data_IF_243383995986
#
_entry.id   IF_243383995986
#
_cell.length_a   1.000
_cell.length_b   1.000
_cell.length_c   1.000
_cell.angle_alpha   90.00
_cell.angle_beta   90.00
_cell.angle_gamma   90.00
#
_symmetry.space_group_name_H-M   'P 1'
#
loop_
_entity.id
_entity.type
_entity.pdbx_description
1 polymer ?
#
# COMPACT_ATOMS: atom_id res chain seq x y z
N UNK A 1 22.11 -15.73 13.53
CA UNK A 1 21.66 -15.49 12.41
C UNK A 1 22.01 -14.09 12.16
N UNK A 2 21.79 -14.23 10.63
CA UNK A 2 21.96 -12.67 10.20
C UNK A 2 20.47 -11.98 10.73
N UNK A 3 21.29 -10.30 10.84
CA UNK A 3 20.36 -9.14 11.19
C UNK A 3 19.22 -9.27 10.22
N UNK A 4 19.80 -9.10 8.76
CA UNK A 4 18.13 -9.01 8.00
C UNK A 4 17.64 -10.14 7.53
N UNK A 5 17.80 -11.15 8.04
CA UNK A 5 17.18 -11.84 7.98
C UNK A 5 16.16 -12.29 9.61
N UNK A 6 16.75 -12.10 10.78
CA UNK A 6 16.13 -12.33 11.64
C UNK A 6 15.15 -10.76 11.42
N UNK A 7 15.16 -9.89 11.52
CA UNK A 7 14.16 -8.97 11.20
C UNK A 7 13.02 -9.34 10.27
N UNK A 8 13.65 -10.28 9.15
CA UNK A 8 12.13 -10.75 8.52
C UNK A 8 11.23 -11.97 8.98
N UNK A 9 12.44 -12.64 9.40
CA UNK A 9 11.65 -14.11 10.40
C UNK A 9 11.04 -13.76 11.68
N UNK A 10 11.29 -12.55 12.36
CA UNK A 10 10.52 -12.26 13.18
C UNK A 10 9.58 -10.66 13.33
N UNK A 11 9.31 -11.03 11.82
CA UNK A 11 7.91 -9.77 11.31
C UNK A 11 8.33 -8.43 11.60
N UNK A 12 9.63 -8.03 11.81
CA UNK A 12 10.00 -6.76 11.99
C UNK A 12 9.90 -5.59 10.58
N UNK A 13 10.18 -6.63 9.91
CA UNK A 13 10.39 -6.01 8.40
C UNK A 13 9.54 -7.52 7.47
N UNK A 14 8.84 -6.84 6.53
CA UNK A 14 8.06 -7.97 5.23
C UNK A 14 9.19 -8.13 4.50
N UNK A 15 10.13 -7.61 4.25
CA UNK A 15 11.26 -7.99 3.03
C UNK A 15 12.66 -7.78 3.43
N UNK A 16 14.13 -8.30 2.63
CA UNK A 16 15.29 -8.68 3.15
C UNK A 16 15.79 -6.54 3.05
N UNK A 17 15.22 -6.39 1.98
CA UNK A 17 15.57 -5.08 1.25
C UNK A 17 14.65 -4.09 2.52
N UNK A 18 13.91 -4.18 2.92
CA UNK A 18 13.52 -3.25 4.22
C UNK A 18 13.77 -3.64 5.57
N UNK A 19 14.57 -5.31 5.67
CA UNK A 19 15.25 -4.87 7.13
C UNK A 19 16.64 -4.32 6.86
N UNK A 20 17.08 -4.26 5.86
CA UNK A 20 18.41 -3.16 5.75
C UNK A 20 18.24 -1.97 5.82
N UNK A 21 16.95 -1.76 5.11
CA UNK A 21 16.67 -0.08 5.61
C UNK A 21 16.66 0.21 6.66
N UNK A 22 15.95 -1.00 7.47
CA UNK A 22 16.05 -0.84 9.29
C UNK A 22 17.34 -0.54 10.03
N UNK A 23 18.17 -1.28 9.30
CA UNK A 23 19.19 -1.30 9.87
C UNK A 23 20.24 -0.58 9.46
N UNK A 24 20.18 0.72 8.91
CA UNK A 24 20.62 1.33 8.14
C UNK A 24 19.84 2.80 8.98
N UNK A 25 18.30 3.09 9.16
CA UNK A 25 17.81 3.75 10.43
C UNK A 25 18.26 3.71 11.87
N UNK A 26 18.78 2.75 12.12
CA UNK A 26 19.08 2.13 13.34
C UNK A 26 18.69 1.01 13.98
N UNK A 27 18.82 -0.33 14.23
CA UNK A 27 18.55 -1.66 15.27
C UNK A 27 19.39 -1.33 15.93
N UNK A 28 18.54 -1.89 17.07
CA UNK A 28 19.48 -2.17 18.71
C UNK A 28 18.85 -3.83 19.24
N UNK A 29 19.64 -4.53 20.13
CA UNK A 29 19.32 -5.71 20.42
C UNK A 29 19.96 -6.05 21.78
N UNK A 30 19.05 -7.13 22.55
CA UNK A 30 19.69 -7.20 23.92
C UNK A 30 19.26 -8.91 24.32
N UNK A 31 20.06 -9.46 25.08
CA UNK A 31 19.44 -10.97 25.04
C UNK A 31 18.25 -11.07 26.43
N UNK A 32 18.26 -10.00 27.18
CA UNK A 32 17.29 -9.65 28.30
C UNK A 32 16.74 -8.12 28.67
N UNK A 33 15.98 -8.31 29.44
CA UNK A 33 15.83 -7.48 30.25
C UNK A 33 16.78 -6.80 31.40
N UNK A 34 17.70 -5.61 31.40
CA UNK A 34 18.61 -5.15 31.98
C UNK A 34 19.95 -5.35 31.57
N UNK A 35 20.20 -5.89 30.62
CA UNK A 35 21.19 -5.99 29.57
C UNK A 35 21.55 -4.92 28.66
N UNK A 36 22.47 -4.74 28.71
CA UNK A 36 23.19 -3.37 28.09
C UNK A 36 22.37 -3.48 26.59
N UNK A 37 22.12 -2.84 25.32
CA UNK A 37 21.68 -2.72 24.25
C UNK A 37 22.92 -3.06 23.03
N UNK A 38 22.86 -3.80 21.88
CA UNK A 38 23.95 -3.69 21.31
C UNK A 38 23.42 -3.29 19.33
N UNK A 39 24.20 -1.97 19.19
CA UNK A 39 23.81 -1.83 17.85
C UNK A 39 23.78 -2.62 16.73
N UNK A 40 23.32 -2.85 16.02
CA UNK A 40 23.55 -3.03 14.75
C UNK A 40 24.02 -2.62 13.82
N UNK A 41 25.42 -3.01 13.20
CA UNK A 41 26.32 -2.10 12.31
C UNK A 41 26.20 -2.33 10.61
N UNK A 42 25.99 -3.71 10.62
CA UNK A 42 25.73 -4.05 9.13
C UNK A 42 24.86 -5.07 9.03
N UNK A 43 24.26 -5.57 7.85
CA UNK A 43 23.33 -6.57 7.55
C UNK A 43 23.31 -7.99 7.78
N UNK A 44 24.88 -8.11 7.90
CA UNK A 44 25.25 -9.35 8.20
C UNK A 44 25.63 -9.63 9.61
N UNK A 45 25.14 -8.65 10.51
CA UNK A 45 25.94 -9.16 11.84
C UNK A 45 24.80 -10.23 12.62
N UNK A 46 25.38 -10.65 13.40
CA UNK A 46 25.09 -11.92 13.84
C UNK A 46 24.27 -11.33 15.01
N UNK A 47 22.40 -11.79 15.55
CA UNK A 47 21.68 -11.58 16.16
C UNK A 47 21.40 -12.67 16.66
N UNK A 48 21.47 -13.27 18.31
CA UNK A 48 21.02 -14.53 18.56
C UNK A 48 19.39 -14.38 18.81
N UNK A 49 18.60 -15.90 18.10
CA UNK A 49 17.88 -16.31 18.10
C UNK A 49 16.67 -15.75 19.00
N UNK A 50 16.98 -15.16 20.55
CA UNK A 50 16.16 -15.35 21.51
C UNK A 50 16.52 -13.87 21.98
N UNK A 51 17.16 -12.99 21.11
CA UNK A 51 17.26 -11.45 21.47
C UNK A 51 16.17 -10.50 21.03
N UNK A 52 16.29 -9.59 22.25
CA UNK A 52 14.75 -8.55 22.20
C UNK A 52 15.50 -7.91 20.71
N UNK A 53 14.85 -6.76 20.29
CA UNK A 53 15.06 -5.95 19.20
C UNK A 53 14.40 -4.61 19.51
N UNK A 54 15.08 -3.39 19.14
CA UNK A 54 14.46 -1.99 19.47
C UNK A 54 14.76 -1.89 17.88
N UNK A 55 14.25 -1.35 17.62
CA UNK A 55 13.78 -0.23 15.52
C UNK A 55 13.91 1.47 16.56
N UNK A 56 14.99 2.24 16.82
CA UNK A 56 15.34 3.33 16.88
C UNK A 56 15.06 4.38 15.99
N UNK A 57 14.34 4.19 14.53
CA UNK A 57 13.68 4.54 14.11
C UNK A 57 12.82 3.57 13.03
N UNK A 58 11.43 4.29 13.42
CA UNK A 58 10.01 2.98 13.01
C UNK A 58 9.70 3.40 11.85
N UNK A 59 10.25 4.73 11.21
CA UNK A 59 10.05 5.15 9.55
C UNK A 59 9.84 4.47 8.77
N UNK A 60 11.06 3.61 8.65
CA UNK A 60 11.14 2.86 7.52
C UNK A 60 10.52 1.35 7.82
N UNK A 61 9.75 1.27 8.91
CA UNK A 61 9.22 0.44 9.44
C UNK A 61 7.44 -0.15 8.92
N UNK A 62 7.36 1.55 8.77
CA UNK A 62 5.84 2.00 8.34
C UNK A 62 5.04 1.55 7.32
N UNK A 63 6.15 1.35 6.49
CA UNK A 63 5.19 0.55 5.02
C UNK A 63 5.99 -0.59 4.45
N UNK A 64 5.04 -1.09 3.60
CA UNK A 64 6.28 -2.36 2.48
C UNK A 64 7.11 -2.11 2.03
N UNK A 65 7.10 -0.60 1.40
CA UNK A 65 7.79 -0.23 0.82
C UNK A 65 8.87 1.79 1.26
N UNK A 66 9.88 1.97 0.69
CA UNK A 66 9.73 4.22 0.83
C UNK A 66 8.57 4.23 -0.46
N UNK A 67 7.74 4.12 -1.19
CA UNK A 67 6.66 4.26 -1.46
C UNK A 67 5.72 4.61 -0.98
N UNK A 68 5.45 4.01 0.06
CA UNK A 68 4.36 4.35 1.09
C UNK A 68 5.07 5.60 1.82
N UNK A 69 6.08 5.83 2.48
CA UNK A 69 6.53 7.47 2.87
C UNK A 69 7.07 8.58 1.74
N UNK A 70 7.19 8.30 0.34
CA UNK A 70 6.76 9.59 -0.13
C UNK A 70 5.35 9.41 -1.04
N UNK A 71 3.93 8.75 -0.50
CA UNK A 71 2.76 9.34 -0.54
C UNK A 71 2.30 9.92 0.37
N UNK A 72 2.79 9.02 1.82
CA UNK A 72 2.34 9.61 3.10
C UNK A 72 2.86 10.98 3.33
N UNK A 73 3.98 11.50 2.68
CA UNK A 73 4.67 12.80 2.59
C UNK A 73 4.25 13.75 1.31
N UNK A 74 3.33 13.53 0.26
CA UNK A 74 2.34 14.15 -0.59
C UNK A 74 1.18 14.22 -0.11
N UNK A 75 0.31 13.27 0.75
CA UNK A 75 -0.64 13.29 1.21
C UNK A 75 -0.65 14.59 2.65
N UNK A 76 0.42 14.91 3.10
CA UNK A 76 0.71 15.48 4.31
C UNK A 76 0.64 17.07 3.77
N UNK A 77 1.46 17.03 2.99
CA UNK A 77 2.05 18.58 2.57
C UNK A 77 0.46 19.04 1.33
N UNK A 78 -0.45 18.45 0.77
CA UNK A 78 -1.18 18.99 0.31
C UNK A 78 -3.23 18.70 0.98
N UNK A 79 -2.50 18.11 2.51
CA UNK A 79 -3.47 18.20 3.25
C UNK A 79 -4.90 17.37 2.69
N UNK A 80 -4.32 16.33 1.91
CA UNK A 80 -5.84 15.14 0.90
C UNK A 80 -5.76 14.42 2.01
N UNK A 81 -7.03 14.22 2.53
CA UNK A 81 -7.71 13.18 3.21
C UNK A 81 -8.16 12.06 2.36
N UNK A 82 -7.70 10.61 2.02
CA UNK A 82 -8.25 9.69 1.54
C UNK A 82 -9.16 8.72 2.36
N UNK A 83 -9.71 9.21 3.52
CA UNK A 83 -10.90 8.31 4.43
C UNK A 83 -11.90 7.69 3.13
N UNK A 84 -12.05 6.52 3.14
CA UNK A 84 -13.29 6.50 2.46
C UNK A 84 -13.26 6.26 1.23
N UNK A 85 -12.14 6.58 0.11
CA UNK A 85 -12.21 7.07 -0.91
C UNK A 85 -11.82 5.17 -1.93
N UNK A 86 -12.29 5.15 -3.03
CA UNK A 86 -11.33 4.65 -3.97
C UNK A 86 -10.34 4.88 -4.27
N UNK A 87 -9.47 4.31 -4.70
CA UNK A 87 -8.03 4.62 -5.32
C UNK A 87 -7.73 4.11 -6.54
N UNK A 88 -7.07 4.45 -7.13
CA UNK A 88 -6.27 3.81 -8.37
C UNK A 88 -5.14 3.81 -8.43
N UNK A 89 -3.94 2.62 -7.78
CA UNK A 89 -2.52 2.90 -7.57
C UNK A 89 -1.51 2.16 -9.22
N UNK A 90 -1.09 3.39 -9.56
CA UNK A 90 -0.80 3.38 -11.01
C UNK A 90 0.57 2.48 -11.12
N UNK A 91 1.27 1.35 -11.10
CA UNK A 91 2.46 0.96 -10.96
C UNK A 91 2.53 0.81 -9.40
N UNK A 92 1.75 -0.58 -9.48
CA UNK A 92 1.25 -0.98 -8.43
C UNK A 92 2.86 -1.62 -7.36
N UNK A 93 3.80 -2.11 -8.08
CA UNK A 93 4.85 -3.04 -7.68
C UNK A 93 4.66 -3.75 -6.10
N UNK A 94 5.31 -3.44 -5.52
CA UNK A 94 5.37 -4.23 -4.11
C UNK A 94 4.15 -3.57 -3.39
N UNK A 95 3.41 -2.67 -3.53
CA UNK A 95 2.44 -2.30 -3.16
C UNK A 95 2.23 -0.90 -1.70
N UNK A 96 3.97 -0.45 -1.73
CA UNK A 96 3.96 0.77 -1.63
C UNK A 96 3.10 1.58 -1.05
N UNK A 97 2.80 2.30 -1.97
CA UNK A 97 1.79 3.10 -2.03
C UNK A 97 0.02 2.69 -1.94
N UNK A 98 -0.31 1.79 -1.91
CA UNK A 98 -1.07 0.65 -1.57
C UNK A 98 -1.16 0.70 -0.22
N UNK A 99 -0.27 0.17 0.48
CA UNK A 99 -0.33 -0.10 1.95
C UNK A 99 -0.38 1.59 2.69
N UNK A 100 0.23 2.72 2.12
CA UNK A 100 -0.03 3.57 2.65
C UNK A 100 -1.64 4.30 2.46
N UNK A 101 -2.55 3.85 1.30
CA UNK A 101 -3.60 4.55 0.98
C UNK A 101 -4.68 3.90 2.20
N UNK A 102 -4.66 2.58 2.59
CA UNK A 102 -5.17 1.52 3.31
C UNK A 102 -5.17 2.09 4.72
N UNK A 103 -3.91 2.54 5.17
CA UNK A 103 -3.76 3.10 6.63
C UNK A 103 -3.93 4.47 6.22
N UNK A 104 -4.32 5.39 5.68
CA UNK A 104 -4.47 6.53 5.96
C UNK A 104 -6.50 6.31 5.49
N UNK A 105 -7.04 4.95 5.69
CA UNK A 105 -8.56 4.83 5.40
C UNK A 105 -8.92 4.86 4.28
N UNK A 106 -8.23 4.85 2.90
CA UNK A 106 -8.92 4.31 1.54
C UNK A 106 -9.74 3.05 2.23
N UNK A 107 -10.92 2.86 1.89
CA UNK A 107 -11.84 1.86 1.48
C UNK A 107 -11.73 0.87 0.51
N UNK A 108 -11.04 1.39 -0.29
CA UNK A 108 -10.29 0.18 -1.48
C UNK A 108 -9.43 0.80 -2.34
N UNK A 109 -8.32 0.01 -2.78
CA UNK A 109 -7.48 0.40 -3.69
C UNK A 109 -7.67 -0.71 -4.85
N UNK A 110 -7.47 -0.20 -5.66
CA UNK A 110 -7.20 -1.02 -7.05
C UNK A 110 -5.40 -0.82 -7.47
N UNK A 111 -5.00 -1.70 -7.94
CA UNK A 111 -3.77 -1.67 -7.94
C UNK A 111 -3.63 -2.44 -9.46
N UNK A 112 -2.83 -1.58 -10.58
CA UNK A 112 -2.54 -1.81 -11.34
C UNK A 112 -1.24 -1.75 -11.95
N UNK A 113 -0.22 -2.94 -12.47
CA UNK A 113 1.00 -3.25 -12.91
C UNK A 113 1.39 -4.06 -14.20
N UNK A 114 2.24 -3.46 -15.05
CA UNK A 114 2.41 -4.51 -15.83
C UNK A 114 3.49 -5.79 -15.33
N UNK A 115 3.55 -6.05 -14.34
CA UNK A 115 4.74 -7.34 -13.85
C UNK A 115 3.71 -7.76 -13.08
N UNK A 116 4.31 -9.42 -12.75
CA UNK A 116 3.56 -10.13 -12.23
C UNK A 116 3.70 -10.96 -10.72
N UNK A 117 3.34 -10.93 -9.97
CA UNK A 117 3.57 -12.06 -8.78
C UNK A 117 4.75 -10.61 -7.60
N UNK A 118 4.52 -9.30 -8.52
CA UNK A 118 4.96 -8.57 -7.17
C UNK A 118 4.40 -7.70 -6.42
N UNK A 119 3.11 -8.05 -5.74
CA UNK A 119 2.55 -7.54 -4.88
C UNK A 119 2.69 -8.49 -3.32
N UNK A 120 3.16 -7.62 -2.58
CA UNK A 120 3.31 -8.40 -1.14
C UNK A 120 2.21 -9.44 -0.88
N UNK A 121 2.02 -10.62 0.09
CA UNK A 121 1.16 -11.26 0.25
C UNK A 121 -0.03 -10.85 1.26
N UNK A 122 0.68 -9.56 1.89
CA UNK A 122 0.12 -9.45 3.44
C UNK A 122 -1.23 -7.99 2.65
N UNK A 123 -0.83 -7.34 1.28
CA UNK A 123 -1.58 -6.90 0.27
C UNK A 123 -2.72 -7.51 -0.82
N UNK A 124 -2.12 -8.82 -1.24
CA UNK A 124 -2.90 -10.06 -1.70
C UNK A 124 -3.99 -10.25 -1.31
N UNK A 125 -3.62 -10.61 0.11
CA UNK A 125 -4.85 -11.49 1.06
C UNK A 125 -5.94 -9.89 1.54
N UNK A 126 -5.42 -8.80 1.50
CA UNK A 126 -6.75 -8.02 1.80
C UNK A 126 -7.89 -7.46 1.05
N UNK A 127 -8.94 -7.74 1.34
CA UNK A 127 -10.13 -8.01 0.72
C UNK A 127 -10.21 -5.84 0.27
N UNK A 128 -9.61 -5.36 0.54
CA UNK A 128 -9.71 -3.91 0.00
C UNK A 128 -8.92 -3.88 -1.40
N UNK A 129 -8.00 -4.81 -1.29
CA UNK A 129 -7.25 -4.66 -2.54
C UNK A 129 -7.51 -5.51 -4.11
N UNK A 130 -7.59 -4.75 -4.65
CA UNK A 130 -7.45 -5.25 -6.17
C UNK A 130 -6.37 -5.39 -7.38
N UNK A 131 -5.32 -6.23 -7.01
CA UNK A 131 -4.16 -6.46 -8.14
C UNK A 131 -4.64 -6.90 -9.56
N UNK A 132 -4.02 -5.84 -10.18
CA UNK A 132 -4.41 -6.05 -11.92
C UNK A 132 -3.19 -6.21 -12.33
N UNK A 133 -2.66 -7.48 -12.63
CA UNK A 133 -1.04 -7.60 -13.24
C UNK A 133 -1.42 -7.62 -14.65
N UNK A 134 -0.16 -7.57 -15.32
CA UNK A 134 0.06 -7.70 -16.61
C UNK A 134 -0.84 -6.27 -17.69
N UNK A 135 -1.16 -5.20 -16.58
CA UNK A 135 -1.97 -4.07 -17.61
C UNK A 135 -1.37 -3.58 -17.48
N UNK A 136 -0.80 -2.40 -19.03
CA UNK A 136 -0.03 -1.74 -18.97
C UNK A 136 -1.03 0.00 -19.19
N UNK A 137 -0.67 0.46 -18.18
CA UNK A 137 -1.10 2.12 -17.75
C UNK A 137 -1.60 2.75 -18.90
N UNK A 138 -0.73 2.90 -19.95
CA UNK A 138 -0.59 3.65 -21.09
C UNK A 138 -1.62 3.42 -22.28
N UNK A 139 -2.07 1.77 -22.12
CA UNK A 139 -3.20 1.32 -22.82
C UNK A 139 -4.21 0.96 -22.10
N UNK A 140 -4.34 1.50 -20.82
CA UNK A 140 -5.35 1.11 -19.75
C UNK A 140 -7.20 2.12 -20.59
N UNK A 141 -7.95 1.48 -20.67
CA UNK A 141 -9.25 1.77 -20.32
C UNK A 141 -10.20 1.43 -19.77
N UNK A 142 -10.99 2.38 -19.63
CA UNK A 142 -12.47 1.75 -18.31
C UNK A 142 -12.25 0.28 -18.22
N UNK A 143 -12.95 -0.36 -19.71
CA UNK A 143 -13.31 -1.50 -19.62
C UNK A 143 -12.05 -2.74 -19.63
N UNK A 144 -10.76 -2.29 -19.99
CA UNK A 144 -9.65 -3.37 -19.64
C UNK A 144 -9.81 -3.15 -18.01
N UNK A 145 -9.65 -2.07 -17.49
CA UNK A 145 -9.57 -2.28 -16.08
C UNK A 145 -10.74 -2.71 -15.29
N UNK A 146 -11.79 -3.19 -15.97
CA UNK A 146 -13.07 -3.48 -15.53
C UNK A 146 -12.51 -5.00 -15.70
N UNK A 147 -12.71 -5.55 -16.77
CA UNK A 147 -12.01 -6.91 -16.99
C UNK A 147 -10.92 -7.38 -16.20
N UNK A 148 -10.17 -6.51 -15.72
CA UNK A 148 -8.68 -7.93 -15.33
C UNK A 148 -9.06 -7.02 -13.65
N UNK A 149 -9.83 -6.27 -13.37
CA UNK A 149 -10.74 -6.64 -11.76
C UNK A 149 -11.73 -7.21 -11.73
N UNK A 150 -12.34 -8.36 -12.67
CA UNK A 150 -13.08 -9.29 -12.42
C UNK A 150 -12.07 -10.33 -12.64
N UNK A 151 -11.16 -10.77 -13.41
CA UNK A 151 -10.53 -11.64 -13.49
C UNK A 151 -9.70 -11.51 -11.80
N UNK A 152 -9.55 -10.67 -11.41
CA UNK A 152 -8.19 -10.45 -10.11
C UNK A 152 -9.56 -11.03 -9.02
N UNK A 153 -10.14 -10.88 -9.06
CA UNK A 153 -11.97 -11.06 -8.24
C UNK A 153 -12.25 -12.88 -8.24
N UNK A 154 -12.46 -13.35 -9.18
CA UNK A 154 -12.14 -14.55 -9.79
C UNK A 154 -11.45 -15.40 -9.24
N UNK A 155 -10.13 -14.98 -9.10
CA UNK A 155 -9.00 -16.13 -8.52
C UNK A 155 -9.26 -15.95 -6.96
N UNK A 156 -9.51 -14.85 -6.38
CA UNK A 156 -9.68 -14.97 -5.07
C UNK A 156 -11.18 -15.82 -4.23
N UNK A 157 -11.87 -15.84 -5.19
CA UNK A 157 -13.01 -16.92 -4.59
C UNK A 157 -12.65 -17.90 -4.61
N UNK A 158 -11.93 -18.72 -5.60
CA UNK A 158 -11.29 -20.27 -6.05
C UNK A 158 -10.24 -20.62 -4.65
N UNK A 159 -9.49 -19.52 -4.03
CA UNK A 159 -9.05 -19.88 -3.10
C UNK A 159 -9.63 -19.74 -1.94
N UNK A 160 -10.62 -19.49 -1.17
CA UNK A 160 -11.65 -19.16 -0.73
C UNK A 160 -12.73 -20.22 -0.06
N UNK A 161 -12.55 -21.05 -0.80
CA UNK A 161 -13.73 -22.36 -0.96
C UNK A 161 -13.60 -23.37 -0.03
N UNK A 162 -12.09 -23.83 0.28
CA UNK A 162 -12.01 -24.98 1.61
C UNK A 162 -12.52 -24.50 2.85
N UNK A 163 -13.02 -23.39 3.53
CA UNK A 163 -13.85 -23.30 4.74
C UNK A 163 -14.67 -22.24 5.26
N UNK A 164 -15.70 -22.31 4.92
CA UNK A 164 -16.63 -21.52 5.88
C UNK A 164 -18.36 -20.96 5.48
N UNK A 165 -19.41 -21.46 5.79
CA UNK A 165 -20.44 -21.62 5.47
C UNK A 165 -20.92 -20.03 6.06
N UNK A 166 -20.71 -19.25 5.29
CA UNK A 166 -20.68 -17.41 5.36
C UNK A 166 -20.96 -17.14 3.82
N UNK A 167 -22.40 -16.78 3.67
CA UNK A 167 -22.63 -16.03 2.26
C UNK A 167 -21.61 -15.06 2.18
N UNK A 168 -21.27 -15.34 0.41
CA UNK A 168 -20.14 -14.27 0.32
C UNK A 168 -21.04 -12.63 0.03
N UNK A 169 -20.81 -11.72 0.96
CA UNK A 169 -20.96 -10.39 0.54
C UNK A 169 -20.48 -10.18 -0.37
N UNK A 170 -21.05 -9.35 -1.83
CA UNK A 170 -20.30 -9.14 -2.68
C UNK A 170 -19.88 -8.08 -2.88
N UNK A 171 -18.41 -8.03 -2.66
CA UNK A 171 -18.35 -6.40 -2.44
C UNK A 171 -18.19 -5.46 -3.39
N UNK A 172 -18.51 -5.96 -4.61
CA UNK A 172 -18.75 -5.20 -5.94
C UNK A 172 -19.84 -4.84 -6.53
N UNK A 173 -21.08 -5.21 -5.90
CA UNK A 173 -22.21 -5.13 -6.72
C UNK A 173 -22.73 -3.71 -7.07
N UNK A 174 -21.15 -2.55 -7.32
CA UNK A 174 -21.72 -0.96 -8.29
C UNK A 174 -20.97 -1.62 -9.25
N UNK A 175 -19.80 -2.66 -9.97
CA UNK A 175 -18.97 -3.42 -11.43
C UNK A 175 -20.69 -3.93 -11.85
N UNK A 176 -21.82 -4.63 -11.44
CA UNK A 176 -22.62 -5.04 -12.26
C UNK A 176 -23.73 -4.48 -12.85
N UNK A 177 -23.75 -2.86 -12.27
CA UNK A 177 -25.30 -2.22 -12.43
C UNK A 177 -24.72 -1.18 -13.13
N UNK A 178 -23.27 -1.08 -14.20
CA UNK A 178 -23.22 0.06 -15.19
C UNK A 178 -23.45 1.50 -15.04
N UNK A 179 -22.96 1.81 -13.85
CA UNK A 179 -22.20 3.06 -13.33
C UNK A 179 -23.61 4.25 -13.01
N UNK A 180 -24.98 4.14 -13.00
CA UNK A 180 -25.57 5.08 -12.16
C UNK A 180 -25.64 5.35 -10.64
N UNK A 181 -24.87 6.03 -10.35
CA UNK A 181 -24.58 6.29 -9.07
C UNK A 181 -25.70 7.05 -8.58
N UNK A 182 -26.94 5.98 -8.32
CA UNK A 182 -28.11 6.94 -7.89
C UNK A 182 -27.85 7.84 -5.98
N UNK A 183 -27.85 8.60 -6.50
CA UNK A 183 -28.58 9.86 -5.02
C UNK A 183 -27.31 10.23 -4.35
N UNK A 184 -27.79 11.50 -4.01
CA UNK A 184 -27.25 12.27 -2.97
C UNK A 184 -25.69 13.22 -2.90
N UNK A 185 -24.86 14.03 -3.72
CA UNK A 185 -24.39 14.73 -3.78
C UNK A 185 -25.80 16.04 -3.38
N UNK A 186 -26.03 16.26 -2.57
CA UNK A 186 -26.67 17.54 -2.45
C UNK A 186 -25.83 18.69 -2.84
N UNK A 187 -26.37 19.07 -3.81
CA UNK A 187 -25.89 20.78 -4.27
C UNK A 187 -26.03 21.76 -3.30
N UNK A 188 -25.29 22.00 -2.53
CA UNK A 188 -24.44 23.00 -1.66
C UNK A 188 -24.12 24.05 -2.47
N UNK A 189 -25.01 24.95 -3.13
CA UNK A 189 -24.83 25.98 -3.80
C UNK A 189 -23.85 27.07 -3.22
N UNK A 190 -22.29 26.98 -3.69
CA UNK A 190 -21.65 27.88 -3.43
C UNK A 190 -20.22 27.87 -3.31
N UNK A 191 -19.95 27.02 -4.36
CA UNK A 191 -18.01 26.87 -4.02
C UNK A 191 -17.45 27.30 -5.62
N UNK A 192 -18.01 27.65 -7.00
CA UNK A 192 -17.58 27.88 -8.30
C UNK A 192 -16.92 29.29 -8.42
N UNK A 193 -15.95 29.38 -7.86
CA UNK A 193 -14.74 30.52 -8.03
C UNK A 193 -13.54 30.15 -8.27
N UNK A 194 -12.85 29.04 -7.72
CA UNK A 194 -11.61 28.93 -7.01
C UNK A 194 -10.65 27.73 -7.77
N UNK A 195 -11.08 27.08 -8.38
CA UNK A 195 -10.45 25.69 -9.01
C UNK A 195 -10.15 25.93 -10.55
N UNK A 196 -10.41 26.74 -11.23
CA UNK A 196 -9.92 27.19 -12.59
C UNK A 196 -8.74 27.73 -12.43
N UNK A 197 -7.79 28.79 -11.31
CA UNK A 197 -6.68 29.24 -11.15
C UNK A 197 -5.72 28.69 -11.01
N UNK A 198 -5.77 27.76 -10.45
CA UNK A 198 -4.81 26.45 -9.62
C UNK A 198 -3.75 26.01 -10.98
N UNK A 199 -5.13 25.56 -11.90
CA UNK A 199 -4.33 24.65 -13.28
C UNK A 199 -3.67 25.40 -13.81
N UNK A 200 -3.87 26.35 -14.44
CA UNK A 200 -2.81 27.47 -15.09
C UNK A 200 -1.65 27.68 -14.68
N UNK A 201 -1.56 28.14 -13.03
CA UNK A 201 -0.26 28.32 -12.51
C UNK A 201 0.58 27.01 -12.24
N UNK A 202 0.11 25.90 -12.65
CA UNK A 202 1.05 24.97 -12.37
C UNK A 202 1.98 24.81 -13.75
N UNK A 203 1.31 24.87 -15.08
CA UNK A 203 2.03 24.57 -16.17
C UNK A 203 2.56 26.08 -16.42
N UNK A 204 2.32 27.26 -15.82
CA UNK A 204 3.43 27.93 -16.32
C UNK A 204 5.02 28.08 -16.00
N UNK A 205 4.92 27.51 -14.66
CA UNK A 205 6.33 26.73 -13.86
C UNK A 205 7.15 25.91 -14.87
N UNK A 206 7.16 25.37 -15.15
CA UNK A 206 7.59 24.02 -15.88
C UNK A 206 8.05 24.00 -17.47
N UNK A 207 7.86 25.89 -17.93
CA UNK A 207 8.19 26.48 -19.09
C UNK A 207 9.64 27.66 -19.10
N UNK A 208 9.85 27.96 -18.03
CA UNK A 208 11.02 28.67 -17.51
C UNK A 208 12.09 28.60 -17.38
#
# INVERSE_FOLDING_TARGET
>A
MRADVFLVERGHAATRSQAQRLIAAGVQWRLSPGMPWQKVAKNGDEIPAIAEVELLDGAEARYLSRGGLKLEGALQATGLAVTGWRCLDVGQSTGGFTDCLLQHGAAQVIGVDVGHGQLHERLRNDPRVVGVEGLNARAMTAELLQEGCEEALSEHVETEVEDNDTQPVAPYAWMRNGGEVDGAYEDGEGADDAREHDVEAFKAERLA
#
